data_IF_913887005741
#
_entry.id   IF_913887005741
#
_cell.length_a   1.000
_cell.length_b   1.000
_cell.length_c   1.000
_cell.angle_alpha   90.00
_cell.angle_beta   90.00
_cell.angle_gamma   90.00
#
_symmetry.space_group_name_H-M   'P 1'
#
loop_
_entity.id
_entity.type
_entity.pdbx_description
1 polymer ?
#
# COMPACT_ATOMS: atom_id res chain seq x y z
N UNK A 1 -11.68 -19.09 -3.10
CA UNK A 1 -10.51 -18.54 -2.38
C UNK A 1 -10.01 -17.62 -1.72
N UNK A 2 -10.12 -16.66 -0.31
CA UNK A 2 -10.13 -15.21 -0.74
C UNK A 2 -8.65 -14.84 -0.54
N UNK A 3 -8.46 -13.64 -1.13
CA UNK A 3 -7.63 -13.11 -1.57
C UNK A 3 -6.79 -12.56 -0.28
N UNK A 4 -7.73 -12.03 0.71
CA UNK A 4 -7.67 -11.54 1.92
C UNK A 4 -8.39 -12.17 2.68
N UNK A 5 -8.13 -12.93 3.80
CA UNK A 5 -9.69 -13.27 5.12
C UNK A 5 -9.22 -13.21 6.36
N UNK A 6 -9.78 -12.50 6.99
CA UNK A 6 -9.65 -11.83 8.61
C UNK A 6 -10.71 -12.54 9.21
N UNK A 7 -10.30 -13.33 10.02
CA UNK A 7 -11.47 -13.90 10.76
C UNK A 7 -11.25 -13.61 12.58
N UNK A 8 -11.97 -13.08 13.43
CA UNK A 8 -12.74 -12.54 14.56
C UNK A 8 -11.17 -11.89 15.29
N UNK A 9 -10.58 -10.96 14.83
CA UNK A 9 -9.32 -10.38 14.74
C UNK A 9 -9.39 -9.04 15.86
N UNK A 10 -8.17 -9.66 16.90
CA UNK A 10 -8.39 -8.84 17.78
C UNK A 10 -6.88 -7.40 17.74
N UNK A 11 -6.96 -6.42 17.64
CA UNK A 11 -5.33 -5.89 17.69
C UNK A 11 -5.29 -5.33 19.24
N UNK A 12 -4.60 -5.17 20.17
CA UNK A 12 -4.68 -4.71 21.64
C UNK A 12 -2.99 -4.22 21.96
N UNK A 13 -3.12 -2.57 21.74
CA UNK A 13 -1.45 -2.55 22.01
C UNK A 13 -1.92 -2.06 23.76
N UNK A 14 -0.51 -1.84 24.42
CA UNK A 14 -0.62 -1.81 25.72
C UNK A 14 -1.36 -2.58 27.16
N UNK A 15 -1.43 -3.55 26.69
CA UNK A 15 -2.17 -4.94 28.02
C UNK A 15 -1.57 -4.33 29.56
N UNK A 16 -2.74 -3.97 30.03
CA UNK A 16 -2.79 -3.37 31.39
C UNK A 16 -3.42 -2.34 31.50
N UNK A 17 -3.22 -1.01 32.31
CA UNK A 17 -3.65 -0.27 32.76
C UNK A 17 -4.43 0.97 31.86
N UNK A 18 -3.38 0.77 30.67
CA UNK A 18 -3.48 1.77 29.30
C UNK A 18 -3.77 0.81 28.31
N UNK A 19 -4.66 -0.54 28.52
CA UNK A 19 -5.02 -1.04 27.40
C UNK A 19 -5.78 -0.09 26.40
N UNK A 20 -5.26 -0.43 24.82
CA UNK A 20 -6.40 0.22 23.35
C UNK A 20 -6.37 -1.22 22.80
N UNK A 21 -7.66 -1.84 22.29
CA UNK A 21 -8.25 -2.61 22.04
C UNK A 21 -8.47 -1.46 20.29
N UNK A 22 -7.63 -1.94 19.38
CA UNK A 22 -7.65 -0.75 18.35
C UNK A 22 -8.17 -1.62 17.80
N UNK A 23 -8.36 -3.12 17.42
CA UNK A 23 -9.26 -4.03 16.64
C UNK A 23 -10.17 -5.22 17.90
N UNK A 24 -11.38 -5.20 17.47
CA UNK A 24 -12.63 -5.89 18.35
C UNK A 24 -13.15 -6.61 17.90
N UNK A 25 -12.68 -7.92 17.03
CA UNK A 25 -13.37 -8.96 16.86
C UNK A 25 -13.64 -8.84 15.37
N UNK A 26 -12.78 -8.33 14.43
CA UNK A 26 -13.18 -7.92 13.15
C UNK A 26 -13.19 -9.27 12.24
N UNK A 27 -13.86 -9.61 11.03
CA UNK A 27 -13.74 -10.32 10.47
C UNK A 27 -14.31 -9.69 9.10
N UNK A 28 -14.12 -9.61 8.11
CA UNK A 28 -13.90 -9.34 6.50
C UNK A 28 -12.80 -10.38 5.84
N UNK A 29 -13.73 -10.29 3.91
CA UNK A 29 -13.36 -11.26 3.20
C UNK A 29 -13.15 -10.08 2.15
N UNK A 30 -11.86 -10.65 1.47
CA UNK A 30 -12.04 -9.61 -0.37
C UNK A 30 -11.01 -10.51 -1.20
N UNK A 31 -12.17 -10.35 -2.10
CA UNK A 31 -11.99 -11.51 -3.48
C UNK A 31 -10.61 -10.92 -4.56
N UNK A 32 -10.30 -11.27 -5.17
CA UNK A 32 -9.28 -10.41 -5.96
C UNK A 32 -9.82 -9.45 -7.28
N UNK A 33 -9.59 -8.46 -7.41
CA UNK A 33 -10.27 -7.43 -8.44
C UNK A 33 -11.39 -6.69 -7.66
N UNK A 34 -11.56 -6.47 -6.05
CA UNK A 34 -12.39 -6.01 -5.87
C UNK A 34 -11.60 -4.41 -5.28
N UNK A 35 -12.83 -3.07 -5.36
CA UNK A 35 -12.67 -2.15 -4.78
C UNK A 35 -13.17 -2.12 -3.58
N UNK A 36 -12.32 -2.02 -2.43
CA UNK A 36 -13.38 -2.06 -1.32
C UNK A 36 -12.86 -0.11 -0.58
N UNK A 37 -13.91 0.44 0.21
CA UNK A 37 -13.47 1.41 0.78
C UNK A 37 -13.68 1.01 2.36
N UNK A 38 -13.07 1.15 3.52
CA UNK A 38 -13.14 1.14 4.78
C UNK A 38 -13.10 2.57 5.26
N UNK A 39 -14.45 2.44 5.49
CA UNK A 39 -14.48 3.66 6.24
C UNK A 39 -15.53 3.73 8.12
N UNK A 40 -15.14 4.93 8.32
CA UNK A 40 -15.35 5.17 10.01
C UNK A 40 -14.56 6.51 10.08
N UNK A 41 -14.62 6.86 11.63
CA UNK A 41 -14.36 7.65 12.47
C UNK A 41 -12.70 7.85 12.38
N UNK A 42 -12.24 8.90 12.80
CA UNK A 42 -11.18 8.82 13.51
C UNK A 42 -10.97 7.95 14.75
N UNK A 43 -9.38 7.42 14.84
CA UNK A 43 -9.84 6.46 15.88
C UNK A 43 -10.50 5.36 16.03
N UNK A 44 -10.91 5.11 15.05
CA UNK A 44 -12.07 3.59 14.66
C UNK A 44 -11.24 2.46 14.65
N UNK A 45 -9.80 2.60 14.30
CA UNK A 45 -8.79 1.58 14.13
C UNK A 45 -8.28 0.87 12.87
N UNK A 46 -9.00 1.86 11.74
CA UNK A 46 -8.69 1.86 10.19
C UNK A 46 -7.54 1.76 9.81
N UNK A 47 -6.20 2.41 10.55
CA UNK A 47 -4.69 2.38 9.97
C UNK A 47 -4.62 1.37 10.70
N UNK A 48 -4.77 0.90 11.84
CA UNK A 48 -4.19 -0.81 12.67
C UNK A 48 -4.97 -1.44 11.84
N UNK A 49 -6.11 -1.89 11.03
CA UNK A 49 -6.39 -2.68 10.14
C UNK A 49 -5.55 -2.60 8.48
N UNK A 50 -5.27 -1.73 8.24
CA UNK A 50 -4.49 -1.46 7.17
C UNK A 50 -3.00 -1.69 7.36
N UNK A 51 -2.32 -1.15 8.47
CA UNK A 51 -1.22 -2.21 8.90
C UNK A 51 -0.80 -3.32 8.95
N UNK A 52 -2.25 -4.29 9.82
CA UNK A 52 -2.27 -5.42 9.63
C UNK A 52 -2.56 -6.18 8.45
N UNK A 53 -3.28 -5.60 7.57
CA UNK A 53 -3.48 -5.95 6.14
C UNK A 53 -2.53 -5.89 5.21
N UNK A 54 -1.94 -5.21 5.01
CA UNK A 54 -0.16 -4.87 5.03
C UNK A 54 0.85 -5.90 5.49
N UNK A 55 0.62 -6.48 6.23
CA UNK A 55 1.74 -7.01 7.15
C UNK A 55 3.19 -5.96 8.09
N UNK A 56 2.33 -5.00 7.95
CA UNK A 56 3.30 -4.21 8.98
C UNK A 56 2.91 -4.39 10.57
N UNK A 57 2.06 -5.02 10.81
CA UNK A 57 1.80 -5.21 12.00
C UNK A 57 1.03 -6.92 12.12
N UNK A 58 0.92 -7.24 13.22
CA UNK A 58 0.19 -8.90 13.28
C UNK A 58 -0.90 -8.91 14.43
N UNK A 59 -1.77 -9.68 14.34
CA UNK A 59 -2.97 -9.83 15.59
C UNK A 59 -2.45 -10.22 16.37
N UNK A 60 -3.57 -9.58 17.49
CA UNK A 60 -3.00 -9.97 19.13
C UNK A 60 -3.71 -11.68 18.93
N UNK A 61 -4.63 -11.87 18.88
CA UNK A 61 -5.42 -13.33 18.21
C UNK A 61 -6.53 -12.93 17.39
N UNK A 62 -6.91 -13.78 16.78
CA UNK A 62 -8.08 -14.53 15.51
C UNK A 62 -6.96 -15.00 14.41
N UNK A 63 -7.81 -14.63 13.37
CA UNK A 63 -6.74 -15.86 12.01
C UNK A 63 -6.80 -14.48 10.67
N UNK A 64 -5.53 -14.24 10.40
CA UNK A 64 -5.45 -13.88 8.96
C UNK A 64 -5.02 -14.34 8.03
N UNK A 65 -5.59 -14.64 7.03
CA UNK A 65 -5.00 -15.25 5.49
C UNK A 65 -4.88 -14.40 4.40
N UNK A 66 -3.64 -14.52 3.92
CA UNK A 66 -3.19 -13.45 2.23
C UNK A 66 -2.91 -14.83 2.23
N UNK A 67 -3.79 -14.86 0.68
CA UNK A 67 -3.50 -15.68 -0.87
C UNK A 67 -3.73 -17.02 -0.05
N UNK A 68 -3.92 -17.64 1.11
CA UNK A 68 -4.33 -18.40 1.64
C UNK A 68 -3.09 -19.47 2.98
N UNK A 69 -2.21 -18.19 2.48
CA UNK A 69 -1.70 -18.67 3.73
C UNK A 69 -1.86 -17.86 5.42
N UNK A 70 -1.32 -18.26 6.05
CA UNK A 70 -1.72 -18.03 7.54
C UNK A 70 -0.87 -17.36 8.07
N UNK A 71 -1.23 -16.10 8.40
CA UNK A 71 -0.11 -14.83 8.95
C UNK A 71 0.47 -14.79 9.91
N UNK A 72 0.60 -15.69 11.15
CA UNK A 72 0.72 -16.01 12.18
C UNK A 72 2.10 -17.00 12.42
N UNK A 73 1.65 -17.95 11.43
CA UNK A 73 2.41 -19.00 10.86
C UNK A 73 4.03 -17.95 10.51
N UNK A 74 3.83 -16.85 9.75
CA UNK A 74 5.03 -16.85 8.85
C UNK A 74 6.25 -16.13 10.28
N UNK A 75 7.16 -15.97 9.60
CA UNK A 75 8.72 -15.18 10.08
C UNK A 75 8.37 -13.92 9.11
N UNK A 76 9.23 -12.74 10.49
CA UNK A 76 9.51 -11.53 9.81
C UNK A 76 10.20 -12.01 8.21
N UNK A 77 10.99 -12.03 8.02
CA UNK A 77 11.22 -12.74 7.01
C UNK A 77 10.53 -13.04 5.49
N UNK A 78 9.32 -14.18 5.84
CA UNK A 78 8.59 -14.54 5.19
C UNK A 78 7.41 -12.92 4.50
N UNK A 79 7.09 -12.47 6.40
CA UNK A 79 6.29 -11.49 5.45
C UNK A 79 6.93 -10.39 5.29
N UNK A 80 8.05 -10.20 5.12
CA UNK A 80 9.17 -9.03 4.74
C UNK A 80 9.14 -9.48 3.01
N UNK A 81 8.90 -10.81 2.66
CA UNK A 81 9.04 -11.11 1.54
C UNK A 81 7.64 -11.00 0.60
N UNK A 82 6.73 -11.43 1.04
CA UNK A 82 4.96 -11.50 0.91
C UNK A 82 4.45 -9.76 0.98
N UNK A 83 5.07 -8.90 1.66
CA UNK A 83 5.03 -7.43 1.27
C UNK A 83 5.29 -6.89 0.54
N UNK A 84 6.68 -7.03 0.16
CA UNK A 84 7.48 -6.87 -1.51
C UNK A 84 6.80 -7.49 -2.63
N UNK A 85 6.27 -8.50 -2.80
CA UNK A 85 5.56 -9.11 -3.55
C UNK A 85 4.60 -9.16 -3.98
N UNK A 86 3.56 -9.24 -2.78
CA UNK A 86 1.87 -9.14 -3.18
C UNK A 86 1.28 -7.84 -3.14
N UNK A 87 1.97 -6.41 -2.09
CA UNK A 87 1.32 -5.40 -1.24
C UNK A 87 2.35 -4.39 -2.16
N UNK A 88 1.29 -3.46 -2.67
CA UNK A 88 1.48 -1.89 -3.20
C UNK A 88 0.94 -0.92 -2.24
N UNK A 89 1.80 -0.17 -0.76
CA UNK A 89 1.11 0.70 -0.53
C UNK A 89 1.27 2.26 -0.92
N UNK A 90 0.15 2.90 -0.64
CA UNK A 90 0.09 4.18 -1.12
C UNK A 90 -0.35 4.84 -0.21
N UNK A 91 0.33 6.18 0.45
CA UNK A 91 0.10 6.82 2.14
C UNK A 91 0.11 8.27 1.97
N UNK A 92 -0.77 8.24 3.07
CA UNK A 92 -1.13 10.08 2.95
C UNK A 92 -0.02 11.20 2.74
N UNK A 93 0.80 11.03 3.39
CA UNK A 93 2.40 11.88 3.58
C UNK A 93 3.36 11.31 2.77
N UNK A 94 2.94 10.79 1.09
CA UNK A 94 3.30 10.12 0.42
C UNK A 94 4.66 9.29 0.28
N UNK A 95 5.19 9.52 1.50
CA UNK A 95 6.58 8.55 2.56
C UNK A 95 7.88 8.29 1.17
N UNK A 96 7.71 9.68 0.40
CA UNK A 96 9.18 9.50 -0.66
C UNK A 96 10.28 10.15 0.25
N UNK A 97 11.60 9.42 -0.58
CA UNK A 97 12.93 9.47 0.02
C UNK A 97 13.21 11.00 -0.51
N UNK A 98 13.41 11.99 0.32
CA UNK A 98 13.69 13.63 -0.49
C UNK A 98 14.85 13.40 -1.03
N UNK A 99 15.87 12.68 -1.22
CA UNK A 99 17.08 12.86 -1.13
C UNK A 99 17.00 11.55 -2.48
N UNK A 100 16.50 10.64 -3.36
CA UNK A 100 16.21 10.29 -4.18
C UNK A 100 14.94 11.01 -5.65
N UNK A 101 15.32 11.08 -6.40
CA UNK A 101 14.55 11.63 -7.70
C UNK A 101 13.37 10.72 -7.81
N UNK A 102 12.39 10.86 -8.26
CA UNK A 102 11.02 10.03 -8.65
C UNK A 102 11.24 8.82 -8.89
N UNK A 103 12.00 8.63 -10.24
CA UNK A 103 12.71 7.12 -10.77
C UNK A 103 12.95 6.43 -9.23
N UNK A 104 13.90 6.86 -8.99
CA UNK A 104 14.68 6.41 -7.69
C UNK A 104 13.54 5.98 -6.62
N UNK A 105 12.84 6.45 -6.26
CA UNK A 105 11.71 6.02 -5.48
C UNK A 105 11.05 5.20 -5.58
N UNK A 106 11.19 5.49 -7.15
CA UNK A 106 9.87 4.08 -7.45
C UNK A 106 10.63 2.78 -7.99
N UNK A 107 12.17 2.92 -7.99
CA UNK A 107 13.35 1.54 -8.13
C UNK A 107 12.92 0.76 -6.92
N UNK A 108 12.99 1.78 -5.48
CA UNK A 108 13.29 0.98 -4.25
C UNK A 108 12.27 -0.20 -4.30
N UNK A 109 10.81 -0.55 -4.51
CA UNK A 109 10.70 -1.85 -4.18
C UNK A 109 11.22 -2.90 -5.37
N UNK A 110 11.96 -2.79 -6.18
CA UNK A 110 12.71 -3.70 -6.98
C UNK A 110 13.85 -3.84 -7.02
N UNK A 111 14.37 -2.79 -5.86
CA UNK A 111 15.75 -3.24 -5.45
C UNK A 111 15.85 -4.21 -4.59
N UNK A 112 14.77 -4.10 -3.61
CA UNK A 112 14.38 -4.98 -2.54
C UNK A 112 14.17 -6.55 -3.05
N UNK A 113 13.71 -6.47 -4.39
CA UNK A 113 13.31 -7.83 -5.03
C UNK A 113 14.76 -8.19 -6.18
N UNK A 114 15.94 -7.53 -5.61
CA UNK A 114 17.14 -8.22 -6.30
C UNK A 114 16.97 -7.38 -7.67
N UNK A 115 16.30 -7.07 -8.45
CA UNK A 115 16.25 -7.05 -10.02
C UNK A 115 16.97 -6.17 -10.30
N UNK A 116 17.91 -6.09 -11.60
CA UNK A 116 19.05 -5.90 -12.53
C UNK A 116 19.06 -3.80 -12.53
N UNK A 117 19.90 -3.36 -11.97
CA UNK A 117 19.85 -2.33 -12.45
C UNK A 117 19.24 -1.45 -13.60
N UNK A 118 19.22 -2.13 -15.10
CA UNK A 118 18.76 -1.64 -16.07
C UNK A 118 16.90 -1.68 -15.85
N UNK A 119 17.12 -3.30 -15.70
CA UNK A 119 15.19 -3.74 -15.81
C UNK A 119 14.41 -3.08 -14.82
N UNK A 120 14.89 -2.41 -13.69
CA UNK A 120 14.14 -1.91 -12.60
C UNK A 120 14.15 -0.59 -13.25
N UNK A 121 15.17 0.59 -13.78
CA UNK A 121 14.87 1.09 -14.39
C UNK A 121 13.91 1.47 -15.30
N UNK A 122 14.03 0.62 -16.59
CA UNK A 122 13.00 0.83 -17.41
C UNK A 122 11.68 0.26 -16.78
N UNK A 123 10.75 -0.84 -15.55
CA UNK A 123 10.08 -0.85 -14.49
C UNK A 123 9.21 0.69 -14.61
N UNK A 124 10.17 1.33 -13.55
CA UNK A 124 10.14 2.52 -13.00
C UNK A 124 9.69 3.66 -14.03
N UNK A 125 10.55 3.71 -14.63
CA UNK A 125 10.21 4.90 -15.71
C UNK A 125 8.81 4.19 -16.41
N UNK A 126 8.13 3.09 -17.30
CA UNK A 126 7.03 2.65 -17.28
C UNK A 126 6.02 2.92 -16.30
N UNK A 127 5.97 2.81 -15.08
CA UNK A 127 5.32 3.08 -13.77
C UNK A 127 5.17 4.74 -14.16
N UNK A 128 6.05 5.64 -13.57
CA UNK A 128 6.11 7.00 -14.10
C UNK A 128 5.22 7.49 -15.17
N UNK A 129 5.01 6.74 -16.66
CA UNK A 129 4.86 7.30 -17.48
C UNK A 129 3.33 6.67 -17.64
N UNK A 130 2.90 6.00 -16.85
CA UNK A 130 1.65 5.41 -16.24
C UNK A 130 0.88 6.30 -15.37
N UNK A 131 1.70 7.33 -14.71
CA UNK A 131 0.91 8.15 -14.20
C UNK A 131 1.24 9.49 -14.69
N UNK A 132 1.54 9.94 -15.69
CA UNK A 132 1.60 11.14 -16.55
C UNK A 132 2.80 11.88 -15.82
N UNK A 133 4.01 11.29 -15.39
CA UNK A 133 5.19 12.02 -14.93
C UNK A 133 6.13 11.80 -15.66
N UNK A 134 6.18 10.98 -17.45
CA UNK A 134 7.07 11.08 -18.21
C UNK A 134 8.18 12.23 -17.88
N UNK A 135 7.34 13.06 -17.92
CA UNK A 135 8.48 14.59 -18.05
C UNK A 135 9.58 14.61 -16.44
N UNK A 136 9.15 14.84 -15.69
CA UNK A 136 9.19 14.29 -13.87
C UNK A 136 9.85 13.52 -13.18
N UNK A 137 10.73 12.02 -14.07
CA UNK A 137 11.30 11.52 -13.51
C UNK A 137 12.51 11.68 -12.81
N UNK A 138 13.03 12.82 -13.17
CA UNK A 138 14.48 13.42 -12.41
C UNK A 138 14.48 14.36 -11.60
N UNK A 139 13.21 14.85 -11.55
CA UNK A 139 12.97 15.55 -10.14
C UNK A 139 13.09 15.18 -8.74
N UNK A 140 13.18 16.05 -8.12
CA UNK A 140 13.00 15.64 -6.27
C UNK A 140 11.56 15.94 -5.96
N UNK A 141 11.44 15.43 -4.72
CA UNK A 141 10.23 15.50 -4.26
C UNK A 141 9.97 17.02 -3.45
N UNK A 142 11.02 17.80 -3.75
CA UNK A 142 10.73 19.26 -3.23
C UNK A 142 10.54 19.56 -4.43
N UNK A 143 10.59 19.49 -5.78
CA UNK A 143 10.59 20.73 -6.87
C UNK A 143 9.04 19.68 -7.46
N UNK A 144 8.35 19.32 -6.72
CA UNK A 144 7.24 18.38 -7.09
C UNK A 144 5.89 19.23 -6.48
N UNK A 145 4.79 18.96 -6.77
CA UNK A 145 3.50 19.25 -6.45
C UNK A 145 2.91 18.25 -5.11
N UNK A 146 2.44 18.34 -4.45
CA UNK A 146 1.68 17.64 -3.49
C UNK A 146 0.96 16.50 -4.12
N UNK A 147 0.02 16.74 -5.36
CA UNK A 147 -0.71 15.69 -6.74
C UNK A 147 0.48 15.17 -7.22
N UNK A 148 1.56 15.98 -7.43
CA UNK A 148 2.46 14.71 -8.12
C UNK A 148 3.40 13.79 -7.25
N UNK A 149 3.76 14.36 -6.29
CA UNK A 149 4.43 13.44 -5.29
C UNK A 149 3.57 12.10 -4.99
N UNK A 150 2.15 12.47 -4.83
CA UNK A 150 1.52 11.49 -4.43
C UNK A 150 1.23 10.60 -5.85
N UNK A 151 1.69 11.37 -7.25
CA UNK A 151 1.24 9.94 -7.70
C UNK A 151 2.57 9.18 -8.41
N UNK A 152 4.06 9.79 -7.94
CA UNK A 152 4.97 9.17 -7.37
C UNK A 152 4.72 7.81 -6.38
N UNK A 153 4.32 8.28 -5.87
CA UNK A 153 3.91 7.52 -4.65
C UNK A 153 2.97 6.03 -5.20
N UNK A 154 1.92 6.40 -6.25
CA UNK A 154 0.85 5.43 -6.67
C UNK A 154 1.63 4.93 -7.70
N UNK A 155 3.12 5.26 -8.41
CA UNK A 155 3.95 4.64 -9.24
C UNK A 155 5.12 3.88 -8.82
N UNK A 156 5.18 4.14 -7.73
CA UNK A 156 6.06 3.15 -6.64
C UNK A 156 5.89 1.88 -6.15
N UNK A 157 4.26 2.38 -5.98
CA UNK A 157 3.08 0.89 -5.01
C UNK A 157 2.74 0.10 -6.49
N UNK A 158 2.68 0.36 -7.41
CA UNK A 158 2.32 -0.50 -8.93
C UNK A 158 3.47 -0.95 -9.46
N UNK A 159 4.61 -0.48 -9.28
CA UNK A 159 6.25 -0.98 -10.27
C UNK A 159 6.28 -2.08 -10.46
N UNK A 160 6.36 -3.22 -8.69
CA UNK A 160 6.37 -4.26 -8.86
C UNK A 160 5.44 -5.24 -9.13
N UNK A 161 4.22 -4.92 -9.81
CA UNK A 161 2.73 -5.47 -10.20
C UNK A 161 1.91 -5.73 -9.05
N UNK A 162 1.93 -5.48 -7.77
CA UNK A 162 1.15 -6.29 -6.95
C UNK A 162 -0.05 -6.84 -7.23
N UNK A 163 -0.35 -8.07 -6.85
CA UNK A 163 -2.18 -8.06 -6.66
C UNK A 163 -3.41 -7.01 -5.78
N UNK A 164 -2.33 -6.46 -4.85
CA UNK A 164 -3.08 -5.47 -3.84
C UNK A 164 -2.55 -4.79 -3.88
N UNK A 165 -3.39 -3.38 -3.53
CA UNK A 165 -2.75 -2.13 -3.44
C UNK A 165 -3.52 -1.78 -2.22
N UNK A 166 -2.99 -1.24 -1.08
CA UNK A 166 -3.55 -0.41 0.06
C UNK A 166 -3.25 0.71 -0.15
N UNK A 167 -4.05 1.27 0.25
CA UNK A 167 -4.08 3.00 0.38
C UNK A 167 -4.78 3.67 1.48
N UNK A 168 -4.25 4.29 1.88
CA UNK A 168 -4.05 4.91 3.57
C UNK A 168 -4.41 6.86 3.12
N UNK A 169 -5.57 6.71 3.22
CA UNK A 169 -5.90 8.39 2.53
C UNK A 169 -5.01 8.83 1.69
N UNK A 170 -5.35 8.00 0.56
CA UNK A 170 -4.39 8.74 -0.76
C UNK A 170 -5.09 9.98 -1.69
N UNK A 171 -6.12 10.43 -0.86
CA UNK A 171 -6.25 11.80 -0.67
C UNK A 171 -6.86 12.82 -0.19
N UNK A 172 -6.25 13.02 0.89
CA UNK A 172 -5.90 13.52 2.42
C UNK A 172 -5.72 14.54 1.99
N UNK A 173 -4.51 14.81 1.38
CA UNK A 173 -4.03 16.40 1.69
C UNK A 173 -3.50 16.36 0.00
N UNK A 174 -4.72 16.41 -0.15
CA UNK A 174 -4.46 16.89 -2.32
C UNK A 174 -5.54 18.05 -2.74
N UNK A 175 -5.44 19.12 -3.56
CA UNK A 175 -5.92 19.35 -4.17
C UNK A 175 -7.87 18.81 -4.88
N UNK A 176 -8.86 18.82 -4.89
CA UNK A 176 -9.66 18.24 -5.62
C UNK A 176 -8.97 18.33 -7.31
N UNK A 177 -8.30 18.58 -7.86
CA UNK A 177 -8.03 18.46 -9.36
C UNK A 177 -7.26 17.33 -9.05
N UNK A 178 -5.92 17.10 -8.08
CA UNK A 178 -5.08 15.83 -7.97
C UNK A 178 -5.84 15.07 -7.37
N UNK A 179 -6.93 15.06 -6.55
CA UNK A 179 -7.91 13.81 -5.67
C UNK A 179 -8.62 13.41 -6.99
N UNK A 180 -9.11 13.81 -8.10
CA UNK A 180 -9.58 13.07 -9.23
C UNK A 180 -8.95 12.32 -10.14
N UNK A 181 -7.56 12.55 -10.53
CA UNK A 181 -6.52 12.41 -11.10
C UNK A 181 -5.98 11.39 -10.24
N UNK A 182 -5.73 10.98 -8.97
CA UNK A 182 -5.15 10.13 -8.07
C UNK A 182 -6.11 8.61 -8.07
N UNK A 183 -7.63 9.18 -7.82
CA UNK A 183 -9.02 8.23 -7.31
C UNK A 183 -9.21 7.47 -9.35
N UNK A 184 -8.86 8.40 -10.39
CA UNK A 184 -8.90 7.79 -11.56
C UNK A 184 -7.82 6.50 -11.98
N UNK A 185 -6.55 6.95 -11.30
CA UNK A 185 -5.44 5.83 -11.47
C UNK A 185 -6.19 4.81 -10.33
N UNK A 186 -6.30 4.80 -9.48
CA UNK A 186 -7.18 3.71 -8.43
C UNK A 186 -8.15 2.45 -9.25
N UNK A 187 -9.11 3.77 -9.50
CA UNK A 187 -10.06 2.73 -10.75
C UNK A 187 -9.58 2.16 -11.83
N UNK A 188 -8.77 2.86 -12.75
CA UNK A 188 -7.69 2.28 -13.91
C UNK A 188 -7.28 0.76 -12.97
N UNK A 189 -6.39 0.95 -12.20
CA UNK A 189 -6.22 -0.14 -11.37
C UNK A 189 -6.71 -1.48 -11.28
N UNK A 190 -7.92 -1.49 -10.81
CA UNK A 190 -9.09 -1.88 -10.40
C UNK A 190 -9.68 -2.28 -11.59
N UNK A 191 -10.12 -1.89 -12.76
CA UNK A 191 -10.24 -2.48 -13.88
C UNK A 191 -9.19 -3.30 -14.78
N UNK A 192 -7.79 -3.23 -14.54
CA UNK A 192 -6.92 -3.68 -14.99
C UNK A 192 -6.59 -5.59 -14.07
N UNK A 193 -7.92 -5.45 -13.32
CA UNK A 193 -7.90 -6.56 -12.08
C UNK A 193 -6.96 -6.59 -11.01
N UNK A 194 -6.36 -5.22 -10.40
CA UNK A 194 -5.85 -5.32 -9.02
C UNK A 194 -7.43 -5.42 -8.53
N UNK A 195 -6.69 -5.54 -6.73
CA UNK A 195 -7.82 -5.36 -5.72
C UNK A 195 -6.83 -4.08 -5.08
N UNK A 196 -8.01 -3.15 -4.58
CA UNK A 196 -7.27 -1.82 -4.21
C UNK A 196 -8.52 -1.66 -2.66
#
# INVERSE_FOLDING_TARGET
MHLIDVRDVYKIYNPGENQVNALDGVSLTIDEGEFVAIIGQSGSGKSTLMNMLGLLDVPTSGEYYINGNLVEDLTDDQMSVIRNEQIGFIFQGFNLISSLTAVENVELPLVYRGMGRQERREIAEKALARVGLDKRMHHLPAEMSGGQQQRVAVARAIAAAPPVILADEPTGNLDTKSTKEVMAILHRLKDEGRTV
#
